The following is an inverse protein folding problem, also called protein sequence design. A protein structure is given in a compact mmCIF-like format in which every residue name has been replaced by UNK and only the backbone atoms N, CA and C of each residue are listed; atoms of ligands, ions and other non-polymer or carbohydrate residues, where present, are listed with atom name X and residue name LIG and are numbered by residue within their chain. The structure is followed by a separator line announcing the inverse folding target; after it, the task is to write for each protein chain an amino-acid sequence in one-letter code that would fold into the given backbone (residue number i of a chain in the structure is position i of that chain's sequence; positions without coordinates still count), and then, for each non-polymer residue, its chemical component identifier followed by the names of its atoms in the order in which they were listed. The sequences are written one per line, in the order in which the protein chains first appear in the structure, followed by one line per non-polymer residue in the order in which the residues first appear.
data_IF_850942675938
#
_entry.id   IF_850942675938
#
_cell.length_a   1.000
_cell.length_b   1.000
_cell.length_c   1.000
_cell.angle_alpha   90.00
_cell.angle_beta   90.00
_cell.angle_gamma   90.00
#
_symmetry.space_group_name_H-M   'P 1'
#
loop_
_entity.id
_entity.type
_entity.pdbx_description
1 polymer ?
#
# COMPACT_ATOMS: atom_id res chain seq x y z
N UNK A 1 -10.22 4.90 -3.52
CA UNK A 1 -9.51 3.24 -3.58
C UNK A 1 -11.05 2.49 -3.55
N UNK A 2 -11.29 1.44 -4.68
CA UNK A 2 -12.26 0.76 -4.74
C UNK A 2 -11.58 -0.74 -4.04
N UNK A 3 -11.75 -1.25 -2.19
CA UNK A 3 -11.90 -2.29 -1.69
C UNK A 3 -11.59 -3.67 -2.31
N UNK A 4 -12.79 -3.76 -3.09
CA UNK A 4 -12.78 -5.29 -4.14
C UNK A 4 -12.05 -5.20 -5.25
N UNK A 5 -11.79 -3.99 -5.89
CA UNK A 5 -11.08 -3.63 -6.98
C UNK A 5 -9.55 -4.19 -6.18
N UNK A 6 -9.08 -3.37 -5.27
CA UNK A 6 -7.63 -3.62 -4.60
C UNK A 6 -7.02 -5.10 -4.39
N UNK A 7 -8.65 -5.69 -3.87
CA UNK A 7 -8.13 -7.34 -3.56
C UNK A 7 -7.92 -8.03 -4.34
N UNK A 8 -8.43 -8.14 -5.43
CA UNK A 8 -8.93 -8.60 -6.82
C UNK A 8 -7.26 -8.43 -7.47
N UNK A 9 -6.64 -7.28 -7.61
CA UNK A 9 -5.10 -6.62 -7.96
C UNK A 9 -4.53 -7.45 -7.37
N UNK A 10 -3.98 -7.49 -5.95
CA UNK A 10 -3.50 -8.50 -5.15
C UNK A 10 -3.62 -9.50 -5.42
N UNK A 11 -4.29 -10.34 -5.51
CA UNK A 11 -4.29 -12.01 -6.31
C UNK A 11 -4.10 -11.96 -7.84
N UNK A 12 -4.06 -10.81 -8.73
CA UNK A 12 -3.32 -11.16 -9.45
C UNK A 12 -2.18 -10.98 -9.72
N UNK A 13 -1.39 -9.95 -9.20
CA UNK A 13 -0.25 -9.88 -8.87
C UNK A 13 1.01 -11.17 -8.11
N UNK A 14 0.05 -11.91 -7.63
CA UNK A 14 0.68 -13.17 -7.39
C UNK A 14 0.43 -14.08 -7.66
N UNK A 15 -0.50 -14.00 -9.15
CA UNK A 15 -0.74 -15.41 -9.73
C UNK A 15 -1.92 -16.33 -8.44
N UNK A 16 -2.35 -15.71 -7.63
CA UNK A 16 -3.05 -16.20 -6.57
C UNK A 16 -5.10 -16.34 -6.40
N UNK A 17 -5.39 -17.53 -6.01
CA UNK A 17 -6.57 -18.19 -6.29
C UNK A 17 -7.63 -17.80 -5.16
N UNK A 18 -8.47 -17.35 -4.81
CA UNK A 18 -9.84 -17.43 -3.28
C UNK A 18 -8.74 -18.05 -2.68
N UNK A 19 -9.25 -19.88 -2.93
CA UNK A 19 -8.56 -20.78 -2.43
C UNK A 19 -7.44 -20.39 -1.95
N UNK A 20 -6.45 -20.18 -2.59
CA UNK A 20 -4.86 -19.92 -1.66
C UNK A 20 -4.93 -18.82 -0.50
N UNK A 21 -5.79 -18.20 -1.48
CA UNK A 21 -5.84 -16.71 -0.01
C UNK A 21 -6.47 -17.69 1.37
N UNK A 22 -7.25 -17.90 1.09
CA UNK A 22 -8.35 -18.52 2.32
C UNK A 22 -7.48 -19.27 3.41
N UNK A 23 -6.07 -20.13 2.43
CA UNK A 23 -5.18 -20.90 3.49
C UNK A 23 -4.50 -19.80 4.27
N UNK A 24 -3.67 -18.68 3.47
CA UNK A 24 -2.74 -18.05 3.81
C UNK A 24 -3.69 -16.81 4.91
N UNK A 25 -4.76 -16.18 5.06
CA UNK A 25 -5.37 -15.09 5.65
C UNK A 25 -6.29 -16.07 6.90
N UNK A 26 -6.29 -17.51 6.85
CA UNK A 26 -7.00 -18.25 7.93
C UNK A 26 -8.39 -18.03 7.68
N UNK A 27 -9.10 -17.45 6.74
CA UNK A 27 -10.45 -17.54 6.47
C UNK A 27 -11.12 -18.09 5.79
N UNK A 28 -12.78 -18.61 6.15
CA UNK A 28 -12.75 -20.10 5.19
C UNK A 28 -13.32 -19.56 3.90
N UNK A 29 -13.78 -20.16 2.85
CA UNK A 29 -13.50 -20.14 1.42
C UNK A 29 -15.34 -19.32 1.03
N UNK A 30 -16.09 -19.87 2.52
CA UNK A 30 -17.09 -19.61 2.24
C UNK A 30 -17.12 -17.77 2.79
N UNK A 31 -16.61 -17.52 3.54
CA UNK A 31 -16.43 -16.21 3.82
C UNK A 31 -15.44 -15.12 2.47
N UNK A 32 -14.25 -15.48 1.75
CA UNK A 32 -14.04 -14.84 0.91
C UNK A 32 -14.58 -14.98 -0.53
N UNK A 33 -15.38 -16.14 -0.77
CA UNK A 33 -16.77 -16.19 -2.10
C UNK A 33 -17.58 -15.17 -1.81
N UNK A 34 -18.12 -14.77 -0.35
CA UNK A 34 -19.17 -13.71 -0.23
C UNK A 34 -18.64 -12.16 -0.60
N UNK A 35 -17.50 -12.35 0.25
CA UNK A 35 -16.55 -10.47 -0.22
C UNK A 35 -16.93 -10.85 -1.86
N UNK A 36 -16.00 -11.62 -2.44
CA UNK A 36 -15.74 -11.46 -3.43
C UNK A 36 -17.18 -11.58 -4.61
N UNK A 37 -17.56 -12.33 -4.60
CA UNK A 37 -19.29 -12.70 -5.64
C UNK A 37 -20.14 -11.89 -5.26
N UNK A 38 -20.56 -11.37 -3.96
CA UNK A 38 -22.05 -11.00 -3.46
C UNK A 38 -21.31 -8.95 -3.30
N UNK A 39 -19.76 -8.81 -3.39
CA UNK A 39 -19.39 -7.57 -3.09
C UNK A 39 -19.50 -6.98 -1.88
N UNK A 40 -19.83 -8.08 -0.42
CA UNK A 40 -20.03 -7.44 0.55
C UNK A 40 -18.61 -7.22 1.17
N UNK A 41 -18.71 -6.06 1.43
CA UNK A 41 -17.47 -4.94 2.29
C UNK A 41 -16.96 -5.54 3.61
N UNK A 42 -15.61 -6.31 3.64
CA UNK A 42 -15.37 -7.28 4.63
C UNK A 42 -15.08 -6.04 6.16
N UNK A 43 -15.15 -6.62 6.98
CA UNK A 43 -15.09 -5.59 8.44
C UNK A 43 -13.57 -5.47 8.48
N UNK A 44 -13.16 -4.52 9.22
CA UNK A 44 -11.84 -4.02 9.05
C UNK A 44 -10.66 -4.90 9.83
N UNK A 45 -11.27 -5.90 10.99
CA UNK A 45 -10.44 -7.12 11.16
C UNK A 45 -10.47 -8.32 10.29
N UNK A 46 -11.79 -8.48 9.51
CA UNK A 46 -11.69 -9.35 7.91
C UNK A 46 -10.10 -8.76 7.00
N UNK A 47 -10.61 -7.13 6.82
CA UNK A 47 -9.79 -7.02 5.83
C UNK A 47 -8.19 -7.01 6.06
N UNK A 48 -7.44 -6.75 7.88
CA UNK A 48 -6.22 -6.89 8.21
C UNK A 48 -6.29 -8.37 8.43
N UNK A 49 -7.11 -9.60 8.64
CA UNK A 49 -6.81 -11.02 8.46
C UNK A 49 -6.14 -11.29 6.35
N UNK A 50 -6.93 -10.56 5.91
CA UNK A 50 -6.65 -10.63 4.29
C UNK A 50 -5.29 -10.10 4.30
N UNK A 51 -4.71 -8.67 4.59
CA UNK A 51 -3.34 -7.94 4.45
C UNK A 51 -2.37 -8.72 4.65
N UNK A 52 -2.79 -9.52 5.67
CA UNK A 52 -1.68 -10.03 6.78
C UNK A 52 -1.47 -11.39 5.48
N UNK A 53 -2.17 -12.36 4.97
CA UNK A 53 -2.73 -13.06 4.09
C UNK A 53 -1.41 -12.87 3.32
N UNK A 54 -1.81 -11.31 2.74
CA UNK A 54 -0.81 -11.30 1.60
C UNK A 54 0.41 -10.36 1.46
N UNK A 55 0.91 -10.60 2.97
CA UNK A 55 1.80 -10.14 3.21
C UNK A 55 2.25 -8.42 3.77
N UNK A 56 1.31 -7.69 3.61
CA UNK A 56 0.97 -6.09 3.55
C UNK A 56 -0.02 -5.76 4.76
N UNK A 57 0.34 -4.34 4.85
CA UNK A 57 -0.06 -3.77 6.57
C UNK A 57 -1.53 -3.24 5.68
N UNK A 58 -2.34 -3.05 6.44
CA UNK A 58 -3.98 -2.48 6.61
C UNK A 58 -3.05 -0.70 5.72
N UNK A 59 -2.23 0.10 6.06
CA UNK A 59 -1.93 1.07 5.34
C UNK A 59 -1.35 0.60 3.99
N UNK A 60 -0.37 -0.43 3.83
CA UNK A 60 0.13 -0.59 2.52
C UNK A 60 -1.18 -0.72 1.32
N UNK A 61 -2.06 -1.76 2.12
CA UNK A 61 -3.83 -1.64 1.01
C UNK A 61 -4.21 -0.43 0.55
N UNK A 62 -4.23 0.94 1.48
CA UNK A 62 -5.14 1.77 0.96
C UNK A 62 -3.88 3.14 0.64
N UNK A 63 -2.60 2.65 0.84
CA UNK A 63 -1.86 3.75 -0.35
C UNK A 63 -2.65 3.69 -1.56
N UNK A 64 -3.01 5.28 -1.86
CA UNK A 64 -3.32 5.42 -3.47
C UNK A 64 -2.16 5.71 -4.31
N UNK A 65 -0.88 5.88 -3.61
CA UNK A 65 0.45 6.12 -3.99
C UNK A 65 1.22 5.35 -4.14
N UNK A 66 2.76 5.30 -4.53
CA UNK A 66 3.54 4.29 -4.41
C UNK A 66 4.51 4.64 -3.10
N UNK A 67 4.56 3.66 -2.34
CA UNK A 67 4.79 4.18 -0.94
C UNK A 67 6.33 3.94 -1.19
N UNK A 68 7.05 5.21 -0.67
CA UNK A 68 8.15 5.24 -0.67
C UNK A 68 8.35 4.57 0.98
N UNK A 69 9.63 3.75 1.28
CA UNK A 69 10.34 3.02 2.52
C UNK A 69 10.93 4.85 3.08
N UNK A 70 10.33 4.68 4.15
CA UNK A 70 11.14 5.63 4.92
C UNK A 70 12.38 5.16 5.52
N UNK A 71 13.77 5.79 4.75
CA UNK A 71 15.06 4.71 5.16
C UNK A 71 15.24 6.18 6.49
N UNK A 72 16.26 5.76 7.27
CA UNK A 72 17.03 6.53 8.59
C UNK A 72 17.37 7.75 7.73
N UNK A 73 17.99 7.27 6.59
CA UNK A 73 18.67 8.85 5.94
C UNK A 73 16.81 9.77 5.09
N UNK A 74 15.75 9.12 4.33
CA UNK A 74 15.03 9.75 4.28
C UNK A 74 14.53 10.82 4.99
N UNK A 75 14.11 10.10 6.71
CA UNK A 75 14.06 10.17 7.44
C UNK A 75 14.49 11.65 8.25
N UNK A 76 15.68 11.98 8.02
CA UNK A 76 16.54 12.93 8.09
C UNK A 76 16.15 13.90 7.65
N UNK A 77 16.79 13.63 5.81
CA UNK A 77 15.98 14.77 4.76
C UNK A 77 14.52 15.08 5.02
N UNK A 78 13.87 14.41 5.32
CA UNK A 78 12.47 14.75 5.13
C UNK A 78 11.89 15.88 6.66
N UNK A 79 12.63 15.64 7.88
CA UNK A 79 12.94 16.36 9.08
C UNK A 79 13.44 17.88 8.70
N UNK A 80 14.46 17.81 8.01
CA UNK A 80 15.13 19.06 7.51
C UNK A 80 14.51 20.05 6.56
N UNK A 81 13.89 19.12 5.10
CA UNK A 81 12.71 19.33 4.54
C UNK A 81 11.64 20.59 4.83
N UNK A 82 11.03 19.53 5.90
CA UNK A 82 10.28 20.20 6.55
C UNK A 82 10.26 21.63 7.13
N UNK A 83 11.28 21.96 7.57
CA UNK A 83 11.83 23.48 8.20
C UNK A 83 11.78 24.24 7.39
N UNK A 84 12.24 23.99 5.85
CA UNK A 84 12.50 24.93 5.17
C UNK A 84 10.98 26.44 4.85
N UNK A 85 11.88 27.16 4.22
CA UNK A 85 10.33 28.43 3.46
C UNK A 85 10.30 27.52 2.19
N UNK A 86 9.31 28.25 1.42
CA UNK A 86 9.08 28.17 0.30
C UNK A 86 10.67 28.34 -0.61
N UNK A 87 11.14 29.47 -0.98
CA UNK A 87 12.26 30.44 -1.07
C UNK A 87 13.35 28.91 -1.26
N UNK A 88 13.39 28.41 0.37
CA UNK A 88 14.81 27.43 0.40
C UNK A 88 14.23 26.24 -0.04
N UNK A 89 13.52 25.74 -0.39
CA UNK A 89 12.89 24.28 -0.99
C UNK A 89 12.77 24.63 -2.37
N UNK A 90 12.60 25.84 -3.08
CA UNK A 90 12.72 26.02 -4.31
C UNK A 90 14.08 25.29 -4.80
N UNK A 91 15.26 26.37 -4.18
CA UNK A 91 16.64 26.11 -3.96
C UNK A 91 17.05 24.57 -4.36
N UNK A 92 16.94 24.21 -3.33
CA UNK A 92 16.74 22.64 -2.93
C UNK A 92 16.27 21.92 -4.62
N UNK A 93 14.90 21.70 -4.99
CA UNK A 93 14.73 21.35 -6.13
C UNK A 93 15.22 21.62 -6.82
N UNK A 94 15.86 23.16 -7.29
CA UNK A 94 16.84 23.15 -8.57
C UNK A 94 17.92 22.41 -8.40
N UNK A 95 18.58 22.41 -6.96
CA UNK A 95 20.14 21.81 -6.93
C UNK A 95 19.54 20.10 -7.74
N UNK A 96 18.64 19.22 -7.16
CA UNK A 96 17.90 17.84 -7.20
C UNK A 96 18.01 18.10 -8.79
N UNK A 97 17.25 19.31 -9.49
CA UNK A 97 17.31 18.70 -10.98
C UNK A 97 18.37 19.12 -11.87
N UNK A 98 19.05 19.48 -11.38
CA UNK A 98 20.66 19.87 -12.17
C UNK A 98 21.60 18.75 -11.97
N UNK A 99 21.64 17.84 -10.39
CA UNK A 99 21.89 16.74 -10.75
C UNK A 99 21.40 15.40 -11.33
N UNK A 100 19.91 15.55 -11.53
CA UNK A 100 19.20 14.86 -12.05
C UNK A 100 19.51 14.16 -13.95
N UNK A 101 19.67 15.22 -14.27
CA UNK A 101 20.16 15.06 -16.29
C UNK A 101 21.06 14.57 -16.38
N UNK A 102 20.84 12.88 -16.01
CA UNK A 102 21.95 11.94 -16.73
C UNK A 102 21.66 11.38 -17.94
#
# INVERSE_FOLDING_TARGET
MDTHQRLRQLLDERGWTEYRLSKNCGLSESTLANIFRRNTTPSIATLEAICKGFGITLSQFFAENEMVELSPELEDLFHKWVTLTPEQKAAVYSMIAAFNNH
#
